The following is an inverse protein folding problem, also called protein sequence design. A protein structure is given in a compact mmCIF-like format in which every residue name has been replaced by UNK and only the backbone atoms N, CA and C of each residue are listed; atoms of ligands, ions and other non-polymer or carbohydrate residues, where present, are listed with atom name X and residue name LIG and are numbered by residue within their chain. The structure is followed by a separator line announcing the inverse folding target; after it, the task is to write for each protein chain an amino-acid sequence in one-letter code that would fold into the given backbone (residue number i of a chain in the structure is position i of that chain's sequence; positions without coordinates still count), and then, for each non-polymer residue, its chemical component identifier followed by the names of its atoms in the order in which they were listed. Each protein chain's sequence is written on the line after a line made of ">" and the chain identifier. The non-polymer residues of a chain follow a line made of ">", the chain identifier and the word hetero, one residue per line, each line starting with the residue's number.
data_IF_987463789642
#
_entry.id   IF_987463789642
#
_cell.length_a   1.000
_cell.length_b   1.000
_cell.length_c   1.000
_cell.angle_alpha   90.00
_cell.angle_beta   90.00
_cell.angle_gamma   90.00
#
_symmetry.space_group_name_H-M   'P 1'
#
loop_
_entity.id
_entity.type
_entity.pdbx_description
1 polymer ?
#
# COMPACT_ATOMS: atom_id res chain seq x y z
N UNK A 1 -3.24 -2.88 -16.00
CA UNK A 1 -4.28 -3.24 -14.86
C UNK A 1 -5.41 -4.16 -15.55
N UNK A 2 -5.68 -3.98 -16.97
CA UNK A 2 -6.17 -4.14 -17.92
C UNK A 2 -5.90 -6.16 -18.06
N UNK A 3 -4.67 -6.41 -18.58
CA UNK A 3 -3.78 -7.69 -18.41
C UNK A 3 -3.83 -8.98 -17.42
N UNK A 4 -3.83 -8.02 -15.68
CA UNK A 4 -3.65 -8.46 -15.08
C UNK A 4 -5.44 -9.15 -14.32
N UNK A 5 -6.51 -8.40 -14.83
CA UNK A 5 -7.42 -8.88 -14.42
C UNK A 5 -8.08 -10.16 -15.13
N UNK A 6 -7.55 -9.71 -16.43
CA UNK A 6 -7.99 -11.03 -17.66
C UNK A 6 -6.81 -12.47 -17.56
N UNK A 7 -6.15 -12.32 -16.85
CA UNK A 7 -5.03 -13.01 -16.38
C UNK A 7 -5.73 -13.74 -14.44
N UNK A 8 -6.73 -13.53 -13.47
CA UNK A 8 -7.14 -13.89 -12.44
C UNK A 8 -6.38 -12.81 -11.46
N UNK A 9 -5.72 -12.65 -11.98
CA UNK A 9 -4.70 -11.64 -10.86
C UNK A 9 -5.35 -11.16 -9.91
N UNK A 10 -4.88 -10.91 -8.68
CA UNK A 10 -5.88 -9.60 -7.64
C UNK A 10 -4.86 -8.63 -7.67
N UNK A 11 -5.64 -7.23 -8.28
CA UNK A 11 -5.78 -6.12 -8.57
C UNK A 11 -5.54 -5.09 -7.22
N UNK A 12 -4.84 -4.31 -7.22
CA UNK A 12 -5.26 -3.37 -6.21
C UNK A 12 -4.58 -2.09 -6.63
N UNK A 13 -5.88 -0.96 -7.00
CA UNK A 13 -5.19 0.60 -7.49
C UNK A 13 -5.35 1.49 -6.66
N UNK A 14 -4.60 2.32 -6.08
CA UNK A 14 -5.07 3.57 -5.97
C UNK A 14 -4.94 4.93 -7.02
N UNK A 15 -6.00 5.35 -7.14
CA UNK A 15 -6.31 6.04 -8.34
C UNK A 15 -5.39 7.10 -8.20
N UNK A 16 -5.10 8.09 -7.20
CA UNK A 16 -4.70 9.48 -7.45
C UNK A 16 -4.18 9.43 -5.44
N UNK A 17 -2.81 9.21 -5.40
CA UNK A 17 -1.53 9.59 -4.11
C UNK A 17 -2.09 10.90 -3.23
N UNK A 18 -2.51 11.97 -4.12
CA UNK A 18 -2.45 13.27 -3.57
C UNK A 18 -4.15 13.07 -2.46
N UNK A 19 -4.76 12.18 -2.62
CA UNK A 19 -5.83 12.16 -1.58
C UNK A 19 -5.48 11.73 -0.37
N UNK A 20 -4.46 11.36 -0.24
CA UNK A 20 -4.07 11.01 1.48
C UNK A 20 -2.93 11.59 1.79
N UNK A 21 -2.59 13.04 0.71
CA UNK A 21 -1.58 13.91 1.50
C UNK A 21 -2.18 15.45 1.43
N UNK A 22 -3.36 15.82 1.07
CA UNK A 22 -3.61 17.40 0.80
C UNK A 22 -4.64 17.60 1.77
N UNK A 23 -4.97 16.55 3.10
CA UNK A 23 -5.71 17.41 4.31
C UNK A 23 -6.91 17.01 4.14
N UNK A 24 -7.80 16.34 3.39
CA UNK A 24 -8.94 15.95 3.07
C UNK A 24 -9.74 14.99 3.77
N UNK A 25 -8.90 14.11 3.80
CA UNK A 25 -9.58 12.84 4.59
C UNK A 25 -9.25 12.69 6.31
N UNK A 26 -10.08 12.20 6.91
CA UNK A 26 -10.02 12.03 8.60
C UNK A 26 -8.58 11.08 8.52
N UNK A 27 -7.90 11.53 9.61
CA UNK A 27 -6.55 10.63 10.20
C UNK A 27 -6.74 10.49 11.47
N UNK A 28 -6.08 9.85 12.08
CA UNK A 28 -5.93 9.48 13.85
C UNK A 28 -4.64 8.66 13.78
N UNK A 29 -4.06 8.47 14.89
CA UNK A 29 -2.79 8.31 15.53
C UNK A 29 -2.77 6.81 15.32
N UNK A 30 -2.26 5.57 15.15
CA UNK A 30 -1.96 4.70 16.00
C UNK A 30 -1.59 4.37 17.15
N UNK A 31 -2.22 3.69 17.74
CA UNK A 31 -1.88 3.40 19.67
C UNK A 31 -0.61 2.26 19.70
N UNK A 32 0.39 2.98 20.02
CA UNK A 32 1.29 1.89 21.08
C UNK A 32 2.74 2.04 19.18
N UNK A 33 2.37 2.51 17.84
CA UNK A 33 3.44 2.88 17.16
C UNK A 33 4.72 3.37 17.43
N UNK A 34 5.89 3.06 17.09
CA UNK A 34 7.02 3.89 17.72
C UNK A 34 8.16 3.76 15.99
N UNK A 35 8.13 5.05 15.74
CA UNK A 35 7.57 6.40 15.12
C UNK A 35 6.35 6.31 15.53
N UNK A 36 5.38 7.42 15.95
CA UNK A 36 4.17 7.74 15.48
C UNK A 36 3.43 7.56 14.08
N UNK A 37 2.73 6.54 13.61
CA UNK A 37 1.62 6.35 12.68
C UNK A 37 0.69 6.94 12.54
N UNK A 38 0.08 7.18 11.39
CA UNK A 38 -1.14 7.80 11.40
C UNK A 38 -2.02 6.47 10.32
N UNK A 39 -3.29 6.43 10.84
CA UNK A 39 -4.21 5.40 9.78
C UNK A 39 -5.57 6.63 9.32
N UNK A 40 -5.79 6.28 7.73
CA UNK A 40 -6.44 7.19 7.22
C UNK A 40 -8.18 5.69 6.72
N UNK A 41 -8.88 5.97 7.76
CA UNK A 41 -9.45 4.40 7.95
C UNK A 41 -10.58 4.91 6.83
N UNK A 42 -11.43 6.02 5.98
CA UNK A 42 -11.70 6.52 5.26
C UNK A 42 -11.38 5.95 3.74
N UNK A 43 -9.76 6.28 3.30
CA UNK A 43 -9.30 6.00 2.22
C UNK A 43 -9.26 4.48 2.18
N UNK A 44 -8.93 3.99 3.45
CA UNK A 44 -8.48 2.39 3.56
C UNK A 44 -9.90 1.57 2.95
N UNK A 45 -10.73 1.66 4.02
CA UNK A 45 -12.53 1.65 3.44
C UNK A 45 -12.71 1.68 1.41
N UNK A 46 -12.69 2.57 0.71
CA UNK A 46 -12.29 3.10 -0.25
C UNK A 46 -11.68 1.99 -1.61
N UNK A 47 -10.36 1.92 -0.52
CA UNK A 47 -9.42 1.11 -1.26
C UNK A 47 -10.20 -0.59 -1.29
N UNK A 48 -10.77 -0.86 -0.05
CA UNK A 48 -11.13 -2.13 0.38
C UNK A 48 -12.30 -2.27 -0.70
N UNK A 49 -13.10 -1.32 -0.83
CA UNK A 49 -14.66 -1.11 -1.72
C UNK A 49 -14.14 -2.06 -3.34
N UNK A 50 -13.24 -1.02 -3.73
CA UNK A 50 -12.57 -0.81 -5.21
C UNK A 50 -11.79 -2.08 -5.27
N UNK A 51 -11.47 -3.04 -4.21
CA UNK A 51 -10.58 -4.16 -4.76
C UNK A 51 -11.69 -5.58 -4.67
N UNK A 52 -12.76 -5.36 -3.28
CA UNK A 52 -13.90 -6.17 -3.52
C UNK A 52 -14.18 -6.39 -4.55
N UNK A 53 -15.04 -4.99 -5.93
CA UNK A 53 -15.50 -5.14 -6.86
C UNK A 53 -14.70 -5.43 -8.36
N UNK A 54 -13.47 -4.93 -8.16
CA UNK A 54 -12.93 -5.15 -8.92
C UNK A 54 -11.96 -6.66 -9.05
N UNK A 55 -11.95 -7.77 -8.68
CA UNK A 55 -11.94 -8.57 -7.98
C UNK A 55 -12.45 -9.77 -7.16
N UNK A 56 -14.09 -9.75 -7.59
CA UNK A 56 -14.65 -10.32 -7.27
C UNK A 56 -14.80 -11.75 -7.68
N UNK A 57 -14.54 -11.89 -9.33
CA UNK A 57 -14.25 -12.95 -9.68
C UNK A 57 -12.94 -14.55 -9.24
N UNK A 58 -12.25 -13.72 -8.70
CA UNK A 58 -11.06 -14.45 -7.91
C UNK A 58 -11.15 -14.17 -6.37
N UNK A 59 -11.60 -13.19 -5.35
CA UNK A 59 -11.63 -13.47 -4.04
C UNK A 59 -12.97 -14.04 -3.70
N UNK A 60 -14.39 -14.24 -4.22
CA UNK A 60 -15.01 -15.11 -3.84
C UNK A 60 -14.80 -16.96 -4.30
N UNK A 61 -13.73 -17.04 -4.45
CA UNK A 61 -13.63 -18.44 -4.19
C UNK A 61 -12.04 -18.81 -3.09
N UNK A 62 -11.65 -17.57 -3.10
CA UNK A 62 -10.27 -17.76 -1.98
C UNK A 62 -11.41 -17.65 -0.71
N UNK A 63 -10.77 -18.56 0.37
CA UNK A 63 -11.54 -18.31 1.32
C UNK A 63 -10.51 -17.58 2.35
N UNK A 64 -10.72 -17.55 3.75
CA UNK A 64 -9.93 -16.98 5.30
C UNK A 64 -9.07 -18.18 5.76
N UNK A 65 -8.15 -18.59 5.55
CA UNK A 65 -7.24 -19.14 6.28
C UNK A 65 -6.39 -19.12 7.64
N UNK A 66 -6.15 -18.28 8.23
CA UNK A 66 -5.70 -17.45 9.25
C UNK A 66 -6.47 -16.89 10.16
N UNK A 67 -6.36 -17.12 11.87
CA UNK A 67 -7.41 -16.44 12.57
C UNK A 67 -6.83 -14.80 12.52
N UNK A 68 -7.56 -13.98 12.43
CA UNK A 68 -7.56 -12.71 12.68
C UNK A 68 -7.93 -11.90 14.17
N UNK A 69 -6.91 -12.07 14.93
CA UNK A 69 -7.46 -11.77 16.67
C UNK A 69 -8.18 -9.92 16.60
N UNK A 70 -7.74 -9.17 15.45
CA UNK A 70 -8.36 -7.82 15.92
C UNK A 70 -9.64 -7.70 14.80
N UNK A 71 -10.21 -9.09 14.19
CA UNK A 71 -11.12 -9.00 13.74
C UNK A 71 -12.66 -9.68 14.53
N UNK A 72 -12.35 -10.33 15.36
CA UNK A 72 -12.67 -11.23 16.38
C UNK A 72 -14.62 -11.18 16.49
N UNK A 73 -15.10 -10.08 16.46
CA UNK A 73 -16.87 -9.58 16.48
C UNK A 73 -17.02 -9.83 14.96
N UNK A 74 -16.67 -9.62 14.25
CA UNK A 74 -16.99 -9.96 12.35
C UNK A 74 -16.67 -10.95 11.83
N UNK A 75 -15.91 -11.77 12.32
CA UNK A 75 -15.15 -12.91 11.22
C UNK A 75 -16.04 -14.09 11.67
N UNK A 76 -16.28 -14.53 10.00
CA UNK A 76 -17.08 -16.32 10.11
C UNK A 76 -15.65 -17.05 9.57
N UNK A 77 -15.21 -18.24 10.39
CA UNK A 77 -13.90 -18.80 9.49
C UNK A 77 -14.70 -19.16 8.63
N UNK A 78 -15.81 -19.16 7.57
CA UNK A 78 -16.22 -19.80 6.53
C UNK A 78 -16.46 -19.07 5.05
N UNK A 79 -15.84 -17.50 5.64
CA UNK A 79 -16.02 -15.99 5.02
C UNK A 79 -14.79 -16.29 3.91
N UNK A 80 -15.57 -16.13 2.67
CA UNK A 80 -14.23 -15.55 1.57
C UNK A 80 -13.72 -14.30 1.97
N UNK A 81 -12.85 -14.03 1.20
CA UNK A 81 -11.94 -12.84 1.28
C UNK A 81 -12.58 -11.50 0.80
N UNK A 82 -13.48 -12.10 -0.54
CA UNK A 82 -14.61 -10.68 -0.68
C UNK A 82 -15.58 -10.51 0.30
N UNK A 83 -16.43 -11.27 0.93
CA UNK A 83 -16.78 -10.45 2.31
C UNK A 83 -15.66 -10.14 3.13
N UNK A 84 -14.86 -10.70 3.60
CA UNK A 84 -13.68 -9.36 4.53
C UNK A 84 -13.28 -8.13 3.81
N UNK A 85 -13.13 -8.10 2.60
CA UNK A 85 -13.19 -6.45 1.85
C UNK A 85 -14.22 -6.16 1.92
N UNK A 86 -15.81 -6.60 1.81
CA UNK A 86 -17.06 -5.60 1.85
C UNK A 86 -17.13 -5.12 3.20
N UNK A 87 -17.02 -5.55 4.30
CA UNK A 87 -16.79 -5.84 5.71
C UNK A 87 -16.45 -4.77 5.80
N UNK A 88 -14.80 -4.74 5.81
CA UNK A 88 -13.81 -3.21 5.71
C UNK A 88 -14.20 -1.96 4.97
N UNK A 89 -14.91 -2.70 4.26
CA UNK A 89 -15.83 -0.99 3.60
C UNK A 89 -16.74 -0.46 3.94
N UNK A 90 -17.62 -1.45 4.83
CA UNK A 90 -18.93 -1.03 5.33
C UNK A 90 -18.30 -0.21 6.61
N UNK A 91 -17.37 -0.64 7.46
CA UNK A 91 -17.20 -0.30 8.70
C UNK A 91 -15.88 0.50 8.87
N UNK A 92 -15.29 1.80 8.37
CA UNK A 92 -14.52 2.84 8.67
C UNK A 92 -13.41 2.29 9.22
N UNK A 93 -13.63 1.88 10.95
CA UNK A 93 -12.95 1.88 12.14
C UNK A 93 -12.08 0.70 12.05
N UNK A 94 -12.71 -0.30 11.48
CA UNK A 94 -12.41 -2.08 11.42
C UNK A 94 -11.50 -1.83 9.43
N UNK A 95 -11.52 -0.90 8.77
CA UNK A 95 -10.96 -0.90 7.87
C UNK A 95 -9.35 -1.21 7.71
N UNK A 96 -8.52 -0.68 8.39
CA UNK A 96 -7.17 -0.85 8.72
C UNK A 96 -6.83 -2.37 9.18
N UNK A 97 -7.35 -2.82 10.11
CA UNK A 97 -7.28 -4.21 10.48
C UNK A 97 -7.90 -5.14 9.51
N UNK A 98 -8.90 -4.76 8.73
CA UNK A 98 -9.62 -5.67 7.51
C UNK A 98 -8.56 -5.64 6.37
N UNK A 99 -7.58 -4.74 6.03
CA UNK A 99 -6.54 -4.05 5.05
C UNK A 99 -5.16 -5.59 5.67
N UNK A 100 -5.13 -5.29 6.97
CA UNK A 100 -3.75 -6.19 6.88
C UNK A 100 -4.08 -7.39 7.09
N UNK A 101 -5.65 -7.40 8.02
CA UNK A 101 -6.16 -9.25 7.36
C UNK A 101 -5.86 -10.08 5.77
N UNK A 102 -6.38 -8.86 5.33
CA UNK A 102 -6.53 -9.53 3.65
C UNK A 102 -5.53 -9.23 3.09
N UNK A 103 -4.04 -8.70 3.04
CA UNK A 103 -2.92 -9.02 2.62
C UNK A 103 -2.19 -9.71 3.17
N UNK A 104 -2.59 -10.09 4.55
CA UNK A 104 -1.57 -11.00 4.91
C UNK A 104 -2.80 -12.88 4.74
N UNK A 105 -3.50 -12.79 4.57
CA UNK A 105 -4.05 -13.90 3.70
C UNK A 105 -3.79 -13.96 1.96
N UNK A 106 -3.52 -13.04 1.24
CA UNK A 106 -2.93 -12.78 -0.05
C UNK A 106 -1.67 -13.41 0.15
N UNK A 107 -0.57 -12.92 1.09
CA UNK A 107 0.14 -13.13 1.03
C UNK A 107 0.39 -14.31 1.38
N UNK A 108 0.06 -15.22 2.19
CA UNK A 108 0.41 -16.82 2.97
C UNK A 108 0.31 -17.51 1.42
N UNK A 109 1.52 -18.31 2.12
CA UNK A 109 2.04 -19.17 1.18
C UNK A 109 1.63 -20.67 1.26
N UNK A 110 1.22 -20.82 2.85
CA UNK A 110 0.88 -22.24 3.36
C UNK A 110 -0.26 -21.90 4.58
N UNK A 111 -1.00 -22.54 4.45
CA UNK A 111 -2.18 -22.91 5.71
C UNK A 111 -1.29 -22.63 7.18
N UNK A 112 -1.36 -22.15 7.87
CA UNK A 112 -1.35 -22.37 8.51
C UNK A 112 -1.51 -24.06 9.70
N UNK A 113 -0.04 -24.45 10.06
CA UNK A 113 -0.30 -25.61 10.59
C UNK A 113 -1.43 -25.57 11.52
N UNK A 114 -2.68 -26.64 11.95
CA UNK A 114 -3.64 -26.95 12.56
C UNK A 114 -5.02 -26.57 11.71
N UNK A 115 -5.57 -27.19 10.80
CA UNK A 115 -7.08 -27.09 11.21
C UNK A 115 -8.42 -27.65 11.76
N UNK A 116 -7.66 -27.06 13.10
CA UNK A 116 -9.04 -26.89 14.59
C UNK A 116 -9.88 -26.03 14.49
N UNK A 117 -11.02 -25.98 13.49
CA UNK A 117 -12.10 -24.38 13.75
C UNK A 117 -12.56 -24.26 12.48
N UNK A 118 -12.82 -25.50 11.20
CA UNK A 118 -13.94 -25.37 10.29
C UNK A 118 -13.29 -24.71 9.09
N UNK A 119 -12.18 -24.16 8.80
CA UNK A 119 -11.74 -23.60 7.88
C UNK A 119 -11.70 -24.51 6.85
N UNK A 120 -11.80 -24.10 5.37
CA UNK A 120 -11.43 -24.55 3.95
C UNK A 120 -10.44 -25.34 3.99
N UNK A 121 -9.89 -25.87 3.14
CA UNK A 121 -8.83 -26.56 2.23
C UNK A 121 -8.03 -24.53 1.49
N UNK A 122 -6.63 -24.74 2.11
CA UNK A 122 -6.16 -23.79 1.30
C UNK A 122 -6.24 -23.40 -0.01
N UNK A 123 -5.99 -22.87 -0.26
CA UNK A 123 -6.01 -23.04 -2.03
C UNK A 123 -4.62 -22.13 -2.42
N UNK A 124 -3.69 -22.49 -3.21
CA UNK A 124 -3.05 -21.42 -3.56
C UNK A 124 -2.84 -19.85 -3.99
N UNK A 125 -2.50 -18.83 -3.65
CA UNK A 125 -2.67 -17.81 -3.84
C UNK A 125 -2.54 -16.72 -5.23
N UNK A 126 -3.05 -16.09 -6.06
CA UNK A 126 -2.93 -15.96 -6.79
C UNK A 126 -1.66 -14.60 -6.68
N UNK A 127 -0.79 -14.28 -8.10
CA UNK A 127 -0.15 -13.23 -8.27
C UNK A 127 -0.91 -12.14 -7.98
N UNK A 128 0.06 -10.56 -8.05
CA UNK A 128 -0.82 -9.52 -7.25
C UNK A 128 -0.10 -8.64 -8.41
N UNK A 129 -1.41 -7.53 -8.42
CA UNK A 129 -0.74 -6.44 -9.65
C UNK A 129 -1.58 -4.96 -8.58
N UNK A 130 -0.26 -4.30 -8.29
CA UNK A 130 -0.58 -3.05 -7.58
C UNK A 130 -0.14 -2.17 -8.23
N UNK A 131 -1.11 -0.81 -8.31
CA UNK A 131 -0.86 0.43 -9.09
C UNK A 131 -0.91 1.69 -7.92
N UNK A 132 0.01 2.77 -8.63
CA UNK A 132 -0.75 3.68 -7.54
C UNK A 132 0.11 4.67 -9.03
N UNK A 133 -1.01 6.04 -8.65
CA UNK A 133 -0.54 6.81 -9.84
C UNK A 133 -0.51 8.00 -8.76
N UNK A 134 0.26 9.12 -9.24
CA UNK A 134 1.00 10.13 -8.89
C UNK A 134 1.76 10.08 -7.63
N UNK A 135 2.91 9.27 -7.80
CA UNK A 135 3.74 9.04 -6.52
C UNK A 135 4.66 9.96 -5.70
N UNK A 136 5.19 10.98 -6.67
CA UNK A 136 5.51 11.97 -6.06
C UNK A 136 4.86 13.30 -4.96
N UNK A 137 3.33 12.59 -5.07
CA UNK A 137 2.80 13.24 -3.68
C UNK A 137 3.25 13.06 -2.89
N UNK A 138 3.48 11.36 -2.58
CA UNK A 138 3.67 10.56 -1.16
C UNK A 138 5.36 10.95 -0.63
N UNK A 139 5.81 11.29 -1.80
CA UNK A 139 7.67 11.94 -1.61
C UNK A 139 7.74 12.99 -0.72
N UNK A 140 7.16 13.92 -0.10
CA UNK A 140 7.21 15.12 0.30
C UNK A 140 6.33 15.12 1.98
N UNK A 141 5.92 16.06 2.75
CA UNK A 141 5.36 16.32 3.85
C UNK A 141 4.08 16.66 3.62
N UNK A 142 3.08 15.85 4.31
CA UNK A 142 1.06 16.12 3.63
C UNK A 142 1.41 17.54 4.37
N UNK A 143 -0.11 18.02 3.97
CA UNK A 143 -0.59 18.92 4.78
C UNK A 143 -1.20 18.95 6.06
N UNK A 144 -1.42 17.64 6.52
CA UNK A 144 -1.53 17.23 7.96
C UNK A 144 -0.77 17.47 8.96
N UNK A 145 -0.89 17.81 10.41
CA UNK A 145 -0.51 18.31 11.61
C UNK A 145 -0.79 17.45 12.69
N UNK A 146 0.97 16.99 13.37
CA UNK A 146 0.91 16.23 14.68
C UNK A 146 0.29 17.22 16.06
N UNK A 147 -0.21 16.75 16.87
CA UNK A 147 -0.60 17.38 18.32
C UNK A 147 0.33 18.68 18.33
N UNK A 148 1.43 18.11 18.04
CA UNK A 148 2.61 19.17 18.18
C UNK A 148 2.85 20.59 17.19
N UNK A 149 1.38 20.74 16.43
CA UNK A 149 1.60 21.20 15.01
C UNK A 149 2.79 21.18 13.79
N UNK A 150 3.41 19.79 14.27
CA UNK A 150 4.49 19.98 13.41
C UNK A 150 3.88 19.04 12.01
N UNK A 151 4.38 19.53 10.78
CA UNK A 151 3.76 19.06 9.82
C UNK A 151 3.82 17.46 9.11
N UNK A 152 3.30 16.23 9.10
CA UNK A 152 3.26 14.85 9.47
C UNK A 152 3.88 14.88 7.92
N UNK A 153 5.13 13.77 7.75
CA UNK A 153 5.98 13.28 6.42
C UNK A 153 4.81 11.90 5.72
N UNK A 154 4.73 11.97 4.60
CA UNK A 154 3.78 11.70 4.21
C UNK A 154 4.00 9.36 4.28
N UNK A 155 5.19 9.46 4.56
CA UNK A 155 5.93 8.10 5.06
C UNK A 155 5.38 7.77 6.47
N UNK A 156 4.90 8.48 7.46
CA UNK A 156 4.39 8.25 8.53
C UNK A 156 2.92 7.80 8.35
N UNK A 157 2.42 7.52 7.22
CA UNK A 157 1.05 7.38 7.07
C UNK A 157 1.06 5.83 7.07
N UNK A 158 0.18 5.04 7.61
CA UNK A 158 0.37 3.42 7.76
C UNK A 158 0.70 2.73 6.41
N UNK A 159 -0.47 3.55 5.57
CA UNK A 159 -0.98 3.07 4.16
C UNK A 159 0.01 3.39 3.38
N UNK A 160 0.43 4.73 3.42
CA UNK A 160 1.35 4.88 2.19
C UNK A 160 2.59 4.29 2.56
N UNK A 161 3.33 3.87 3.53
CA UNK A 161 4.40 3.01 3.88
C UNK A 161 4.00 1.75 3.47
N UNK A 162 3.03 1.02 4.04
CA UNK A 162 2.82 -0.02 3.38
C UNK A 162 2.80 -0.44 1.90
N UNK A 163 2.73 1.03 0.98
CA UNK A 163 2.45 0.53 -0.74
C UNK A 163 3.94 0.70 -0.78
N UNK A 164 4.74 1.53 0.01
CA UNK A 164 5.99 2.14 -0.43
C UNK A 164 7.13 0.69 0.12
N UNK A 165 6.70 0.36 1.04
CA UNK A 165 7.73 -0.91 1.69
C UNK A 165 7.87 -2.09 0.81
N UNK A 166 6.49 -2.11 -0.28
CA UNK A 166 6.59 -3.13 -1.29
C UNK A 166 7.75 -2.94 -2.28
N UNK A 167 8.18 -1.49 -2.81
CA UNK A 167 9.05 -1.46 -3.62
C UNK A 167 11.28 -1.48 -2.79
N UNK A 168 10.83 -1.03 -1.21
CA UNK A 168 12.22 -1.24 -0.92
C UNK A 168 12.60 -2.78 -0.58
N UNK A 169 11.26 -3.78 -0.39
CA UNK A 169 12.12 -4.84 -0.39
C UNK A 169 10.33 -6.12 -1.00
N UNK A 170 10.66 -6.36 -2.26
CA UNK A 170 9.60 -6.56 -3.25
C UNK A 170 9.46 -8.43 -2.94
N UNK A 171 10.85 -8.48 -2.33
CA UNK A 171 10.79 -10.19 -2.68
C UNK A 171 10.05 -10.54 -1.17
N UNK A 172 10.27 -10.38 -0.26
CA UNK A 172 9.93 -10.73 1.22
C UNK A 172 8.66 -10.16 1.11
N UNK A 173 8.10 -9.58 0.46
CA UNK A 173 6.72 -8.40 0.68
C UNK A 173 5.64 -9.22 -0.37
N UNK A 174 6.24 -9.53 -1.39
CA UNK A 174 5.01 -10.75 -2.15
C UNK A 174 5.68 -12.24 -2.46
N UNK A 175 5.48 -13.07 -1.36
CA UNK A 175 6.25 -14.32 -2.39
C UNK A 175 5.48 -15.17 -3.00
N UNK A 176 4.22 -15.02 -3.27
CA UNK A 176 3.16 -15.64 -4.56
C UNK A 176 3.73 -15.30 -5.48
N UNK A 177 4.93 -13.86 -6.22
CA UNK A 177 5.18 -13.24 -7.02
C UNK A 177 3.81 -12.24 -7.33
N UNK A 178 4.34 -11.19 -8.28
CA UNK A 178 3.27 -10.11 -8.51
C UNK A 178 4.40 -8.97 -9.16
N UNK A 179 3.12 -7.90 -9.59
CA UNK A 179 3.81 -6.23 -9.90
C UNK A 179 3.52 -5.14 -8.85
N UNK A 180 4.55 -4.42 -8.83
CA UNK A 180 4.30 -3.30 -8.22
C UNK A 180 4.32 -2.12 -8.90
N UNK A 181 3.58 -1.45 -9.67
CA UNK A 181 3.86 -0.48 -10.59
C UNK A 181 3.10 1.06 -9.98
N UNK A 182 4.35 2.11 -10.17
CA UNK A 182 4.42 3.23 -8.90
C UNK A 182 4.57 4.12 -10.45
N UNK A 183 3.30 4.98 -10.82
CA UNK A 183 3.27 6.12 -11.59
C UNK A 183 3.87 7.19 -11.22
N UNK A 184 4.48 8.47 -12.13
CA UNK A 184 4.44 9.85 -12.06
C UNK A 184 3.89 9.60 -12.87
N UNK A 185 2.82 11.61 -12.43
CA UNK A 185 2.57 12.05 -13.03
C UNK A 185 2.96 13.43 -13.49
N UNK A 186 2.82 14.08 -14.40
CA UNK A 186 3.13 15.90 -15.21
C UNK A 186 2.31 16.60 -14.48
N UNK A 187 0.82 15.94 -14.05
CA UNK A 187 -0.80 17.17 -14.23
C UNK A 187 -0.73 17.14 -12.66
N UNK A 188 -0.13 18.41 -12.16
CA UNK A 188 -0.76 18.50 -10.63
C UNK A 188 0.57 18.20 -10.11
N UNK A 189 1.61 18.04 -10.30
CA UNK A 189 2.83 17.30 -9.75
C UNK A 189 3.84 18.30 -8.50
N UNK A 190 3.64 17.34 -7.97
CA UNK A 190 4.76 18.84 -6.84
C UNK A 190 6.41 18.38 -7.25
N UNK A 191 7.12 19.63 -7.52
CA UNK A 191 8.17 19.53 -7.59
C UNK A 191 9.07 18.68 -6.32
N UNK A 192 9.77 17.37 -5.94
CA UNK A 192 9.97 16.92 -5.10
C UNK A 192 11.74 16.99 -5.35
N UNK A 193 12.78 17.64 -5.69
CA UNK A 193 14.04 17.58 -5.92
C UNK A 193 14.81 15.89 -5.82
N UNK A 194 14.63 16.12 -4.54
CA UNK A 194 15.29 14.63 -3.86
C UNK A 194 14.71 13.38 -4.36
N UNK A 195 13.39 13.34 -4.87
CA UNK A 195 13.14 12.48 -5.91
C UNK A 195 13.19 12.33 -6.89
N UNK A 196 13.58 13.66 -7.80
CA UNK A 196 13.58 13.92 -8.87
C UNK A 196 15.50 13.42 -9.36
N UNK A 197 15.75 13.39 -8.61
CA UNK A 197 17.17 13.06 -8.54
C UNK A 197 17.53 11.45 -8.06
N UNK A 198 16.94 11.18 -7.29
CA UNK A 198 16.70 9.93 -7.30
C UNK A 198 16.27 9.27 -8.84
N UNK A 199 15.07 9.76 -9.23
CA UNK A 199 15.06 8.93 -10.76
C UNK A 199 15.68 9.07 -11.50
N UNK A 200 16.72 10.48 -11.68
CA UNK A 200 17.73 10.38 -12.70
C UNK A 200 19.09 9.49 -12.30
N UNK A 201 19.25 9.39 -10.60
CA UNK A 201 20.00 7.95 -10.66
C UNK A 201 19.85 6.54 -11.27
N UNK A 202 18.36 6.54 -10.83
CA UNK A 202 17.95 5.02 -10.89
C UNK A 202 18.34 4.79 -12.97
N UNK A 203 17.32 6.13 -13.73
CA UNK A 203 17.72 5.96 -14.88
C UNK A 203 18.97 5.92 -15.74
N UNK A 204 20.03 6.18 -15.00
CA UNK A 204 21.45 6.04 -15.59
C UNK A 204 22.00 4.53 -14.86
N UNK A 205 21.59 4.36 -13.51
CA UNK A 205 21.78 2.86 -13.10
C UNK A 205 21.09 1.86 -14.05
N UNK A 206 20.40 2.07 -14.65
CA UNK A 206 19.44 0.56 -15.16
C UNK A 206 19.86 0.83 -16.87
N UNK A 207 20.82 2.02 -17.62
CA UNK A 207 21.29 2.33 -18.40
C UNK A 207 22.53 1.80 -17.94
N UNK A 208 22.94 1.09 -17.32
CA UNK A 208 24.80 0.98 -17.27
C UNK A 208 25.50 1.94 -17.32
N UNK A 209 25.37 3.08 -17.16
CA UNK A 209 26.14 4.65 -17.27
C UNK A 209 26.91 5.22 -15.50
N UNK A 210 27.82 5.30 -15.45
CA UNK A 210 28.31 6.00 -14.64
C UNK A 210 27.31 7.17 -14.27
N UNK A 211 27.82 7.33 -12.23
CA UNK A 211 26.83 8.53 -12.18
C UNK A 211 28.21 9.27 -11.77
N UNK A 212 28.12 10.14 -13.28
CA UNK A 212 28.49 11.73 -13.69
C UNK A 212 27.99 12.64 -12.79
N UNK A 213 28.56 13.33 -11.82
CA UNK A 213 27.75 14.63 -10.82
C UNK A 213 27.58 15.22 -11.77
N UNK A 214 28.37 15.99 -12.95
CA UNK A 214 27.54 16.78 -13.96
C UNK A 214 26.43 16.86 -14.87
N UNK A 215 26.27 15.24 -14.72
CA UNK A 215 24.87 14.82 -15.87
C UNK A 215 23.99 14.93 -14.20
N UNK A 216 24.15 14.20 -13.51
CA UNK A 216 23.09 14.20 -12.39
C UNK A 216 22.73 15.59 -11.60
N UNK A 217 21.61 15.90 -11.44
CA UNK A 217 21.32 16.78 -10.84
C UNK A 217 21.48 16.97 -9.69
N UNK A 218 23.19 17.46 -8.92
CA UNK A 218 23.69 17.21 -7.87
C UNK A 218 22.21 18.67 -6.70
N UNK A 219 21.95 18.24 -5.62
CA UNK A 219 21.50 19.03 -4.19
C UNK A 219 22.59 19.96 -4.53
N UNK A 220 21.71 21.28 -4.56
CA UNK A 220 22.70 22.95 -4.19
C UNK A 220 22.76 22.85 -2.81
N UNK A 221 23.88 23.38 -3.27
CA UNK A 221 24.29 23.30 -1.04
C UNK A 221 23.71 23.79 -0.25
N UNK A 222 22.76 24.37 -0.36
CA UNK A 222 21.96 24.86 0.53
C UNK A 222 20.53 24.55 0.56
N UNK A 223 20.18 23.27 -0.41
CA UNK A 223 18.73 22.63 0.22
C UNK A 223 19.04 21.31 0.94
N UNK A 224 17.92 21.22 1.63
CA UNK A 224 17.54 20.34 2.46
C UNK A 224 16.84 19.14 1.76
N UNK A 225 17.68 18.52 1.57
CA UNK A 225 16.98 16.88 1.39
C UNK A 225 16.29 16.26 2.12
N UNK A 226 15.51 15.54 1.70
CA UNK A 226 14.97 14.39 3.04
C UNK A 226 15.44 13.46 2.45
N UNK A 227 16.17 12.96 4.05
CA UNK A 227 16.90 11.56 3.41
C UNK A 227 16.06 10.28 3.76
N UNK A 228 14.71 10.21 3.65
CA UNK A 228 13.78 9.41 3.07
C UNK A 228 12.86 8.84 2.48
N UNK A 229 13.40 10.41 1.32
CA UNK A 229 12.64 9.95 -0.34
C UNK A 229 13.70 9.44 -0.70
N UNK A 230 14.85 9.14 -0.85
CA UNK A 230 15.99 8.68 -1.93
C UNK A 230 15.91 6.90 -2.13
#
# INVERSE_FOLDING_TARGET
>A
MTRALLDNWVVMSVPDARELVDGTTAYAPVQGSQPVQYVQKAATAQLLDRVAKANEAVLSKLHVSRQHPELKSTFDPKMSLQDLAIVGSEQPDVAWPAFRALWSELTATSATKIPTGGFQPFKPRPPMLITVDGISHWMQTTKYFSPEFKPIHAHDFVFINHFLSLCSNPASSMPNGGVALFATSFSNNPSVRTFDVGLAELHYRCHGQPLDPHRIPTPGPYETLDPRTR
#
